data_IF_722077026199
#
_entry.id   IF_722077026199
#
_cell.length_a   1.000
_cell.length_b   1.000
_cell.length_c   1.000
_cell.angle_alpha   90.00
_cell.angle_beta   90.00
_cell.angle_gamma   90.00
#
_symmetry.space_group_name_H-M   'P 1'
#
loop_
_entity.id
_entity.type
_entity.pdbx_description
1 polymer ?
#
# COMPACT_ATOMS: atom_id res chain seq x y z
N UNK A 1 3.51 -25.98 -0.93
CA UNK A 1 2.62 -25.66 0.35
C UNK A 1 2.26 -24.23 -0.40
N UNK A 2 0.93 -23.67 0.04
CA UNK A 2 0.42 -22.38 0.07
C UNK A 2 0.43 -21.95 1.46
N UNK A 3 1.18 -20.23 1.32
CA UNK A 3 1.54 -19.94 2.69
C UNK A 3 0.48 -19.06 2.81
N UNK A 4 -0.22 -18.47 1.85
CA UNK A 4 -0.83 -17.19 1.62
C UNK A 4 -2.40 -17.90 1.42
N UNK A 5 -3.90 -17.20 2.21
CA UNK A 5 -4.97 -17.78 2.00
C UNK A 5 -6.21 -16.88 0.95
N UNK A 6 -4.84 -16.49 0.02
CA UNK A 6 -6.20 -15.88 -1.57
C UNK A 6 -6.04 -16.94 -2.25
N UNK A 7 -6.91 -16.41 -3.57
CA UNK A 7 -7.23 -17.54 -4.48
C UNK A 7 -6.34 -17.30 -5.45
N UNK A 8 -5.34 -16.47 -5.57
CA UNK A 8 -4.18 -16.60 -6.56
C UNK A 8 -2.94 -17.03 -6.43
N UNK A 9 -2.76 -18.24 -7.32
CA UNK A 9 -1.50 -19.04 -7.41
C UNK A 9 0.01 -18.33 -7.68
N UNK A 10 -0.37 -17.53 -8.80
CA UNK A 10 0.69 -16.72 -9.68
C UNK A 10 1.61 -15.69 -8.92
N UNK A 11 2.84 -16.19 -8.21
CA UNK A 11 3.86 -15.36 -7.97
C UNK A 11 4.10 -13.85 -8.19
N UNK A 12 4.00 -12.89 -7.60
CA UNK A 12 4.76 -11.60 -7.90
C UNK A 12 5.45 -11.56 -7.96
N UNK A 13 6.70 -11.25 -8.82
CA UNK A 13 8.24 -10.90 -9.11
C UNK A 13 8.23 -9.29 -9.42
N UNK A 14 9.58 -9.49 -8.64
CA UNK A 14 9.82 -8.14 -8.26
C UNK A 14 11.41 -7.56 -8.60
N UNK A 15 12.13 -6.76 -9.16
CA UNK A 15 13.78 -6.91 -9.06
C UNK A 15 13.50 -5.50 -7.95
N UNK A 16 14.39 -5.86 -6.84
CA UNK A 16 15.30 -5.51 -5.83
C UNK A 16 16.59 -5.00 -6.08
N UNK A 17 16.94 -3.68 -5.79
CA UNK A 17 18.61 -3.43 -6.07
C UNK A 17 19.29 -3.79 -4.78
N UNK A 18 20.83 -4.36 -4.75
CA UNK A 18 21.51 -4.50 -3.57
C UNK A 18 22.10 -3.33 -4.13
N UNK A 19 22.10 -2.69 -2.43
CA UNK A 19 22.67 -1.25 -2.40
C UNK A 19 24.67 -2.07 -1.15
N UNK A 20 25.52 -1.42 -1.33
CA UNK A 20 26.56 -1.55 -0.76
C UNK A 20 27.40 -2.13 -0.98
N UNK A 21 29.06 -1.50 -0.91
CA UNK A 21 29.86 -2.36 -1.67
C UNK A 21 30.63 -2.16 -2.79
N UNK A 22 31.08 -3.20 -3.67
CA UNK A 22 31.83 -3.00 -4.84
C UNK A 22 30.86 -3.62 -5.69
N UNK A 23 30.70 -3.53 -7.04
CA UNK A 23 29.92 -4.53 -8.06
C UNK A 23 30.27 -6.08 -7.83
N UNK A 24 31.61 -6.13 -8.06
CA UNK A 24 32.29 -7.60 -6.92
C UNK A 24 31.21 -8.14 -6.59
N UNK A 25 31.77 -7.49 -4.96
CA UNK A 25 30.74 -8.07 -3.65
C UNK A 25 29.57 -8.22 -3.84
N UNK A 26 28.78 -7.19 -4.36
CA UNK A 26 27.31 -7.28 -5.12
C UNK A 26 27.20 -8.54 -6.46
N UNK A 27 27.73 -8.93 -6.76
CA UNK A 27 27.67 -10.21 -7.68
C UNK A 27 27.60 -11.25 -7.10
N UNK A 28 28.99 -11.73 -6.21
CA UNK A 28 28.80 -12.20 -5.62
C UNK A 28 28.21 -12.82 -4.01
N UNK A 29 27.46 -11.80 -3.42
CA UNK A 29 26.19 -11.79 -2.37
C UNK A 29 25.12 -12.12 -2.90
N UNK A 30 24.81 -11.40 -4.62
CA UNK A 30 23.68 -12.34 -5.39
C UNK A 30 23.72 -13.00 -5.50
N UNK A 31 24.82 -14.12 -6.07
CA UNK A 31 24.82 -15.02 -6.56
C UNK A 31 24.51 -16.25 -5.20
N UNK A 32 25.55 -15.93 -4.42
CA UNK A 32 25.71 -16.85 -2.95
C UNK A 32 23.93 -16.90 -2.41
N UNK A 33 23.19 -15.82 -2.46
CA UNK A 33 21.54 -15.93 -2.40
C UNK A 33 20.46 -16.29 -3.24
N UNK A 34 20.89 -16.81 -4.67
CA UNK A 34 20.58 -17.41 -5.38
C UNK A 34 19.74 -18.39 -5.76
N UNK A 35 18.69 -18.56 -5.66
CA UNK A 35 17.31 -20.01 -5.53
C UNK A 35 17.23 -19.77 -3.84
N UNK A 36 18.20 -19.15 -2.54
CA UNK A 36 17.48 -19.00 -1.39
C UNK A 36 16.11 -18.25 -0.77
N UNK A 37 15.98 -18.36 0.24
CA UNK A 37 14.44 -17.20 0.72
C UNK A 37 15.79 -16.34 1.80
N UNK A 38 14.91 -15.18 0.99
CA UNK A 38 14.95 -13.87 2.14
C UNK A 38 14.08 -13.39 2.98
N UNK A 39 14.02 -13.25 4.17
CA UNK A 39 12.93 -13.00 5.14
C UNK A 39 13.19 -11.52 5.49
N UNK A 40 11.44 -10.79 5.84
CA UNK A 40 11.54 -9.35 5.88
C UNK A 40 12.62 -8.90 7.03
N UNK A 41 12.76 -9.67 8.10
CA UNK A 41 14.20 -9.34 9.08
C UNK A 41 15.45 -9.33 8.90
N UNK A 42 15.79 -9.75 7.41
CA UNK A 42 16.74 -9.24 6.80
C UNK A 42 17.20 -7.89 6.33
N UNK A 43 16.16 -7.57 5.80
CA UNK A 43 15.58 -6.51 4.38
C UNK A 43 15.38 -5.07 5.65
N UNK A 44 14.09 -5.29 6.82
CA UNK A 44 13.47 -4.18 7.41
C UNK A 44 14.40 -4.66 8.78
N UNK A 45 14.25 -3.42 9.64
CA UNK A 45 14.72 -3.08 11.56
C UNK A 45 13.14 -2.84 11.78
N UNK A 46 13.11 -3.34 13.11
CA UNK A 46 12.24 -3.17 14.04
C UNK A 46 12.08 -1.34 14.51
N UNK A 47 11.11 -0.77 14.28
CA UNK A 47 11.34 1.24 14.68
C UNK A 47 11.61 1.37 13.69
N UNK A 48 11.99 1.00 12.29
CA UNK A 48 12.35 1.51 11.14
C UNK A 48 11.45 2.57 10.54
N UNK A 49 12.13 3.70 9.59
CA UNK A 49 11.00 4.55 9.06
C UNK A 49 11.37 3.96 7.22
N UNK A 50 9.91 3.28 6.86
CA UNK A 50 9.92 2.80 5.09
C UNK A 50 9.42 3.74 4.63
N UNK A 51 9.25 3.65 2.99
CA UNK A 51 7.99 3.94 2.59
C UNK A 51 7.19 2.68 1.77
N UNK A 52 6.02 3.20 1.64
CA UNK A 52 5.17 2.41 1.32
C UNK A 52 4.60 2.42 -0.26
N UNK A 53 4.99 2.01 -1.15
CA UNK A 53 4.25 2.07 -2.82
C UNK A 53 3.29 0.83 -3.06
N UNK A 54 2.08 1.14 -3.48
CA UNK A 54 0.99 0.58 -3.91
C UNK A 54 0.16 1.30 -4.83
N UNK A 55 -0.72 0.76 -5.15
CA UNK A 55 -2.56 1.18 -5.58
C UNK A 55 -3.55 1.44 -4.96
N UNK A 56 -3.97 2.63 -4.73
CA UNK A 56 -4.98 3.34 -3.91
C UNK A 56 -6.07 1.96 -4.18
N UNK A 57 -7.32 1.77 -3.32
CA UNK A 57 -8.58 1.33 -3.60
C UNK A 57 -9.52 1.96 -4.36
N UNK A 58 -9.82 1.29 -5.66
CA UNK A 58 -10.74 1.91 -6.79
C UNK A 58 -11.76 2.29 -6.24
N UNK A 59 -12.36 3.42 -6.82
CA UNK A 59 -13.74 3.89 -6.36
C UNK A 59 -14.50 4.10 -7.63
N UNK A 60 -14.12 3.64 -8.68
CA UNK A 60 -15.06 3.56 -10.36
C UNK A 60 -15.08 5.24 -10.91
N UNK A 61 -16.05 5.61 -11.79
CA UNK A 61 -15.91 6.37 -11.99
C UNK A 61 -17.20 7.59 -11.46
N UNK A 62 -16.62 9.12 -11.03
CA UNK A 62 -17.02 9.75 -9.57
C UNK A 62 -17.23 11.25 -10.21
N UNK A 63 -18.31 11.82 -10.47
CA UNK A 63 -18.42 13.26 -9.96
C UNK A 63 -17.85 13.86 -9.18
N UNK A 64 -17.25 15.14 -9.81
CA UNK A 64 -16.51 16.16 -9.64
C UNK A 64 -16.55 16.50 -8.05
N UNK A 65 -17.71 16.45 -7.37
CA UNK A 65 -17.99 16.65 -5.80
C UNK A 65 -17.20 15.66 -5.46
N UNK A 66 -17.54 14.58 -5.76
CA UNK A 66 -16.80 13.35 -4.45
C UNK A 66 -14.91 13.41 -5.34
N UNK A 67 -14.69 13.43 -6.83
CA UNK A 67 -13.85 13.14 -7.05
C UNK A 67 -12.13 14.26 -6.68
N UNK A 68 -12.56 15.80 -7.05
CA UNK A 68 -11.88 16.66 -6.36
C UNK A 68 -12.62 17.60 -5.31
N UNK A 69 -13.36 17.65 -4.48
CA UNK A 69 -14.32 18.27 -2.95
C UNK A 69 -14.62 19.18 -3.39
N UNK A 70 -14.76 19.69 -4.61
CA UNK A 70 -15.25 21.15 -5.28
C UNK A 70 -16.90 21.37 -4.52
N UNK A 71 -16.99 22.38 -4.01
CA UNK A 71 -18.29 22.99 -2.98
C UNK A 71 -19.42 22.75 -3.97
N UNK A 72 -20.19 21.78 -2.95
CA UNK A 72 -21.55 21.73 -3.93
C UNK A 72 -22.42 22.99 -4.25
N UNK A 73 -23.20 23.10 -5.05
CA UNK A 73 -23.88 24.31 -5.62
C UNK A 73 -25.30 24.26 -4.92
N UNK A 74 -26.03 25.85 -4.38
CA UNK A 74 -27.22 25.71 -3.54
C UNK A 74 -28.32 24.75 -4.38
N UNK A 75 -29.17 24.30 -3.33
CA UNK A 75 -30.55 23.45 -3.38
C UNK A 75 -30.92 23.76 -4.73
N UNK A 76 -31.16 24.96 -4.67
CA UNK A 76 -32.52 24.93 -6.13
C UNK A 76 -31.52 25.45 -7.61
N UNK A 77 -30.30 24.97 -7.32
CA UNK A 77 -29.56 24.95 -8.88
C UNK A 77 -30.31 23.93 -9.87
N UNK A 78 -30.92 24.52 -10.36
CA UNK A 78 -31.14 23.70 -12.05
C UNK A 78 -30.53 22.80 -12.76
N UNK A 79 -30.34 21.90 -13.13
CA UNK A 79 -29.84 20.77 -13.67
C UNK A 79 -28.66 20.07 -12.43
N UNK A 80 -29.00 20.08 -11.66
CA UNK A 80 -28.59 19.23 -10.53
C UNK A 80 -27.15 20.10 -10.30
N UNK A 81 -26.87 19.82 -8.47
CA UNK A 81 -26.43 20.70 -8.03
C UNK A 81 -24.65 19.97 -7.69
N UNK A 82 -24.70 19.07 -7.71
CA UNK A 82 -23.46 18.35 -7.73
C UNK A 82 -21.73 18.05 -8.99
N UNK A 83 -21.61 19.69 -9.18
CA UNK A 83 -20.98 19.77 -10.85
C UNK A 83 -20.33 21.32 -10.16
N UNK A 84 -19.31 21.71 -11.35
CA UNK A 84 -18.55 23.07 -11.28
C UNK A 84 -19.73 23.71 -11.60
N UNK A 85 -19.67 25.21 -11.47
CA UNK A 85 -20.44 25.75 -12.57
C UNK A 85 -19.71 26.43 -13.54
N UNK A 86 -19.07 27.31 -13.34
CA UNK A 86 -18.13 27.60 -14.84
C UNK A 86 -16.87 26.92 -14.69
N UNK A 87 -16.82 26.77 -15.73
CA UNK A 87 -15.53 25.32 -16.40
C UNK A 87 -14.63 26.15 -17.06
N UNK A 88 -14.81 27.36 -17.36
CA UNK A 88 -13.60 28.63 -17.93
C UNK A 88 -14.43 29.73 -18.81
N UNK A 89 -13.18 30.67 -18.49
CA UNK A 89 -13.64 32.19 -19.70
C UNK A 89 -13.74 32.39 -20.98
N UNK A 90 -14.33 32.85 -21.80
CA UNK A 90 -14.30 33.07 -23.22
C UNK A 90 -13.06 32.77 -23.94
N UNK A 91 -12.25 33.49 -23.35
CA UNK A 91 -11.10 33.29 -24.10
C UNK A 91 -10.56 32.92 -23.07
N UNK A 92 -9.47 31.76 -23.33
CA UNK A 92 -8.69 31.21 -24.18
C UNK A 92 -10.12 30.18 -24.87
N UNK A 93 -10.44 29.56 -26.07
CA UNK A 93 -11.48 29.21 -26.33
C UNK A 93 -11.12 27.57 -26.00
N UNK A 94 -11.07 26.91 -24.83
CA UNK A 94 -10.65 26.07 -24.84
C UNK A 94 -10.37 25.39 -23.41
N UNK A 95 -11.02 24.49 -22.59
CA UNK A 95 -11.12 23.82 -21.23
C UNK A 95 -10.10 23.46 -20.95
N UNK A 96 -9.43 24.48 -19.76
CA UNK A 96 -8.22 23.55 -19.54
C UNK A 96 -8.01 22.67 -18.72
N UNK A 97 -6.91 21.89 -18.79
CA UNK A 97 -6.68 20.88 -18.01
C UNK A 97 -6.52 20.54 -16.59
N UNK A 98 -6.36 21.85 -15.83
CA UNK A 98 -6.54 22.10 -14.59
C UNK A 98 -7.87 22.37 -13.92
N UNK A 99 -8.74 22.14 -14.52
CA UNK A 99 -10.12 22.06 -14.37
C UNK A 99 -10.97 20.98 -13.84
N UNK A 100 -11.46 21.09 -12.38
CA UNK A 100 -11.83 19.49 -12.02
C UNK A 100 -13.24 19.11 -13.25
N UNK A 101 -12.80 17.80 -13.72
CA UNK A 101 -13.91 17.48 -14.84
C UNK A 101 -14.10 15.48 -13.76
N UNK A 102 -15.42 15.12 -14.00
CA UNK A 102 -15.99 13.94 -13.50
C UNK A 102 -14.94 12.66 -14.27
N UNK A 103 -14.54 11.14 -13.75
CA UNK A 103 -13.86 10.45 -14.02
C UNK A 103 -13.21 9.86 -13.19
N UNK A 104 -12.22 8.93 -13.74
CA UNK A 104 -11.34 8.09 -12.60
C UNK A 104 -11.49 8.58 -11.08
N UNK A 105 -11.56 7.77 -9.83
CA UNK A 105 -11.26 7.50 -8.70
C UNK A 105 -10.78 6.75 -7.76
N UNK A 106 -9.58 6.96 -7.57
CA UNK A 106 -8.59 6.25 -6.77
C UNK A 106 -8.30 4.52 -8.00
N UNK A 107 -8.07 3.52 -7.57
CA UNK A 107 -6.47 2.93 -8.72
C UNK A 107 -5.85 3.52 -9.22
N UNK A 108 -4.98 4.60 -8.48
CA UNK A 108 -4.02 5.35 -8.39
C UNK A 108 -2.55 4.84 -8.17
N UNK A 109 -1.51 5.06 -8.52
CA UNK A 109 -0.11 4.46 -7.96
C UNK A 109 0.20 5.44 -6.56
N UNK A 110 0.75 5.40 -5.67
CA UNK A 110 1.18 6.17 -4.83
C UNK A 110 2.17 5.73 -4.30
N UNK A 111 3.26 6.97 -3.65
CA UNK A 111 4.41 6.29 -2.80
C UNK A 111 3.94 7.39 -1.54
N UNK A 112 3.71 6.64 -0.58
CA UNK A 112 3.64 7.29 0.75
C UNK A 112 4.66 7.18 1.46
N UNK A 113 5.44 8.02 2.06
CA UNK A 113 6.63 8.26 2.92
C UNK A 113 6.58 8.35 4.28
N UNK A 114 7.91 7.98 5.23
CA UNK A 114 7.64 7.57 6.57
C UNK A 114 6.71 7.06 7.45
N UNK A 115 6.61 6.00 6.87
CA UNK A 115 6.08 4.49 7.69
C UNK A 115 6.52 3.78 9.05
N UNK A 116 6.45 4.47 10.02
CA UNK A 116 7.28 3.33 10.99
C UNK A 116 6.77 2.50 11.13
N UNK A 117 7.76 1.30 11.10
CA UNK A 117 7.52 -0.13 11.49
C UNK A 117 7.48 -0.17 12.78
N UNK A 118 6.24 -0.89 13.97
CA UNK A 118 6.00 -0.70 15.03
C UNK A 118 6.07 -2.13 15.62
N UNK A 119 6.03 -3.62 14.76
CA UNK A 119 6.54 -5.05 15.24
C UNK A 119 7.03 -5.45 13.71
N UNK A 120 7.94 -6.28 13.71
CA UNK A 120 8.16 -7.29 12.64
C UNK A 120 8.14 -8.81 13.56
N UNK A 121 6.42 -9.26 13.37
CA UNK A 121 6.44 -10.26 14.28
C UNK A 121 6.60 -11.43 12.97
N UNK A 122 6.30 -12.68 14.23
CA UNK A 122 7.35 -13.79 13.75
C UNK A 122 5.46 -14.71 13.04
N UNK A 123 6.29 -15.34 12.29
CA UNK A 123 5.04 -16.06 11.94
C UNK A 123 4.59 -17.19 12.62
N UNK A 124 3.65 -18.44 12.34
CA UNK A 124 3.53 -19.39 13.14
C UNK A 124 4.40 -20.70 13.02
N UNK A 125 4.93 -20.87 14.49
CA UNK A 125 6.23 -22.01 13.92
C UNK A 125 5.73 -23.61 14.41
N UNK A 126 6.00 -24.47 14.36
CA UNK A 126 5.74 -25.41 15.21
C UNK A 126 7.76 -25.69 16.29
N UNK A 127 7.47 -26.04 17.62
CA UNK A 127 8.62 -25.59 18.27
C UNK A 127 8.59 -27.20 19.12
N UNK A 128 9.23 -28.36 19.56
CA UNK A 128 9.16 -29.07 20.39
C UNK A 128 7.77 -29.73 20.37
N UNK A 129 7.60 -30.13 18.84
CA UNK A 129 5.99 -30.63 18.77
C UNK A 129 5.00 -29.32 19.17
N UNK A 130 4.99 -28.45 19.51
CA UNK A 130 3.55 -27.58 20.10
C UNK A 130 4.01 -26.03 19.30
N UNK A 131 2.63 -25.57 18.62
CA UNK A 131 2.28 -24.48 17.37
C UNK A 131 2.83 -23.24 18.54
N UNK A 132 3.29 -22.40 18.40
CA UNK A 132 3.67 -21.16 18.73
C UNK A 132 3.51 -20.19 17.70
N UNK A 133 2.19 -19.14 18.31
CA UNK A 133 1.10 -18.74 17.76
C UNK A 133 0.90 -17.13 18.08
N UNK A 134 1.62 -16.94 19.32
CA UNK A 134 1.46 -15.73 20.28
C UNK A 134 2.05 -14.64 19.83
N UNK A 135 2.13 -14.12 18.05
CA UNK A 135 2.48 -12.88 17.43
C UNK A 135 2.19 -11.76 18.22
N UNK A 136 1.54 -11.64 18.61
CA UNK A 136 0.84 -10.45 19.19
C UNK A 136 0.80 -10.47 20.84
N UNK A 137 1.41 -11.14 21.38
CA UNK A 137 2.02 -10.85 22.98
C UNK A 137 2.77 -9.78 22.85
N UNK A 138 3.04 -8.99 23.91
CA UNK A 138 4.20 -8.25 24.74
C UNK A 138 4.98 -8.19 26.10
N UNK A 139 5.89 -7.87 26.45
CA UNK A 139 6.63 -7.62 27.42
C UNK A 139 5.47 -7.60 28.55
N UNK A 140 4.22 -6.62 28.34
CA UNK A 140 3.89 -6.30 29.29
C UNK A 140 1.96 -7.42 29.31
N UNK A 141 2.16 -7.74 27.85
CA UNK A 141 0.92 -8.71 27.66
C UNK A 141 1.74 -9.71 27.50
N UNK A 142 1.71 -10.74 28.44
CA UNK A 142 1.57 -12.09 28.15
C UNK A 142 0.33 -13.04 27.51
N UNK A 143 -0.30 -13.01 27.30
CA UNK A 143 -1.64 -13.39 26.70
C UNK A 143 -0.91 -14.35 25.69
N UNK A 144 -1.55 -15.58 25.59
CA UNK A 144 -1.05 -16.27 24.23
C UNK A 144 -2.42 -16.06 23.07
N UNK A 145 -1.89 -15.04 22.66
CA UNK A 145 -2.88 -14.23 21.42
C UNK A 145 -1.86 -14.47 19.94
N UNK A 146 -2.98 -14.33 18.73
CA UNK A 146 -2.14 -14.37 17.33
C UNK A 146 -2.80 -12.56 16.85
N UNK A 147 -2.06 -12.46 16.03
CA UNK A 147 -2.45 -10.89 15.79
C UNK A 147 -4.04 -10.79 15.15
N UNK A 148 -4.65 -12.40 14.92
CA UNK A 148 -5.78 -12.28 14.02
C UNK A 148 -6.70 -11.70 14.83
N UNK A 149 -7.93 -11.18 14.13
CA UNK A 149 -8.75 -10.88 15.39
C UNK A 149 -10.18 -12.07 15.33
N UNK A 150 -10.71 -11.85 16.35
CA UNK A 150 -11.89 -12.34 16.55
C UNK A 150 -12.68 -12.17 15.32
N UNK A 151 -13.35 -13.08 14.74
CA UNK A 151 -14.98 -13.10 13.68
C UNK A 151 -15.99 -12.94 13.88
#
# INVERSE_FOLDING_TARGET
>A
MRLLPLRQKKAHLMEVQVNGGTVAEKLDWARERLEQQVPVSQVFGQDEMIDVIGVTKGKGYKGVTSRWHTKKLPRKTHRGLRKVACIGAWHPARVAFSVARAGQKGYHHRTEINKKIYKIGQGYLIKDGKLIKNNASTDYDLSDKSINPLV
#
